data_IF_730273306943
#
_entry.id   IF_730273306943
#
_cell.length_a   1.000
_cell.length_b   1.000
_cell.length_c   1.000
_cell.angle_alpha   90.00
_cell.angle_beta   90.00
_cell.angle_gamma   90.00
#
_symmetry.space_group_name_H-M   'P 1'
#
loop_
_entity.id
_entity.type
_entity.pdbx_description
1 polymer ?
#
# COMPACT_ATOMS: atom_id res chain seq x y z
N UNK A 1 5.13 -15.27 0.58
CA UNK A 1 5.55 -13.54 1.35
C UNK A 1 4.23 -12.85 1.51
N UNK A 2 3.66 -12.16 2.84
CA UNK A 2 2.18 -11.94 2.90
C UNK A 2 1.97 -11.04 2.30
N UNK A 3 2.53 -10.65 0.94
CA UNK A 3 1.98 -10.11 -0.04
C UNK A 3 0.92 -10.80 -0.75
N UNK A 4 1.99 -12.14 -0.88
CA UNK A 4 1.02 -12.96 -2.00
C UNK A 4 -0.12 -13.61 -1.31
N UNK A 5 -0.10 -13.57 -0.62
CA UNK A 5 -1.13 -14.45 0.70
C UNK A 5 -2.20 -13.40 0.59
N UNK A 6 -1.89 -11.98 1.03
CA UNK A 6 -2.74 -10.96 0.67
C UNK A 6 -3.67 -10.75 -0.68
N UNK A 7 -3.12 -10.67 -1.70
CA UNK A 7 -3.49 -10.62 -2.99
C UNK A 7 -4.12 -12.19 -3.14
N UNK A 8 -4.00 -13.43 -3.04
CA UNK A 8 -4.60 -14.49 -3.01
C UNK A 8 -6.11 -14.44 -2.25
N UNK A 9 -6.59 -13.09 -1.09
CA UNK A 9 -7.57 -12.88 -0.56
C UNK A 9 -8.49 -12.10 -1.80
N UNK A 10 -7.90 -11.56 -2.90
CA UNK A 10 -8.65 -11.01 -4.06
C UNK A 10 -9.39 -11.59 -5.21
N UNK A 11 -7.95 -13.15 -5.30
CA UNK A 11 -7.99 -13.68 -6.96
C UNK A 11 -9.22 -14.32 -7.11
N UNK A 12 -10.19 -13.88 -7.76
CA UNK A 12 -11.15 -14.76 -8.57
C UNK A 12 -12.61 -14.20 -7.83
N UNK A 13 -12.41 -13.31 -6.52
CA UNK A 13 -13.38 -12.95 -6.15
C UNK A 13 -13.63 -11.76 -6.39
N UNK A 14 -14.80 -10.57 -6.21
CA UNK A 14 -15.41 -9.86 -5.79
C UNK A 14 -15.34 -8.93 -4.47
N UNK A 15 -14.93 -7.67 -4.39
CA UNK A 15 -14.62 -7.38 -3.37
C UNK A 15 -15.08 -7.53 -2.19
N UNK A 16 -16.35 -7.84 -1.83
CA UNK A 16 -17.75 -7.77 -1.21
C UNK A 16 -17.44 -9.81 -0.87
N UNK A 17 -16.77 -9.86 -1.22
CA UNK A 17 -16.48 -11.87 -0.97
C UNK A 17 -15.20 -11.54 -0.42
N UNK A 18 -14.34 -10.68 0.64
CA UNK A 18 -13.06 -11.13 0.57
C UNK A 18 -13.37 -11.48 2.70
N UNK A 19 -12.94 -11.96 3.06
CA UNK A 19 -12.83 -12.16 4.64
C UNK A 19 -12.14 -11.40 5.49
N UNK A 20 -12.85 -10.33 6.04
CA UNK A 20 -11.87 -9.05 6.99
C UNK A 20 -10.99 -9.33 7.98
N UNK A 21 -11.39 -10.75 8.19
CA UNK A 21 -10.79 -11.34 9.72
C UNK A 21 -8.97 -11.97 8.68
N UNK A 22 -9.73 -12.46 7.98
CA UNK A 22 -7.95 -12.66 6.61
C UNK A 22 -7.68 -11.56 6.51
N UNK A 23 -8.30 -10.99 5.87
CA UNK A 23 -7.57 -9.48 5.72
C UNK A 23 -6.58 -9.14 6.66
N UNK A 24 -7.20 -8.98 7.80
CA UNK A 24 -7.11 -8.00 8.77
C UNK A 24 -5.26 -8.40 9.63
N UNK A 25 -5.21 -10.12 9.27
CA UNK A 25 -4.18 -10.81 9.25
C UNK A 25 -3.11 -10.73 8.80
N UNK A 26 -3.17 -10.62 7.09
CA UNK A 26 -2.35 -10.11 6.04
C UNK A 26 -1.78 -9.16 6.14
N UNK A 27 -2.54 -8.14 6.82
CA UNK A 27 -2.17 -6.81 6.89
C UNK A 27 -1.32 -6.47 8.12
N UNK A 28 -1.82 -6.98 8.76
CA UNK A 28 -1.20 -6.99 10.28
C UNK A 28 0.61 -8.08 10.08
N UNK A 29 0.43 -9.03 9.33
CA UNK A 29 1.77 -9.69 9.44
C UNK A 29 2.50 -8.76 8.09
N UNK A 30 2.25 -7.93 6.97
CA UNK A 30 2.91 -6.98 6.40
C UNK A 30 3.37 -6.11 7.40
N UNK A 31 2.82 -5.41 8.12
CA UNK A 31 3.03 -4.43 8.69
C UNK A 31 4.28 -4.79 9.90
N UNK A 32 4.36 -5.88 9.93
CA UNK A 32 4.75 -6.55 11.25
C UNK A 32 6.79 -6.75 10.55
N UNK A 33 6.56 -7.02 9.48
CA UNK A 33 7.77 -7.21 8.34
C UNK A 33 8.57 -5.61 8.36
N UNK A 34 7.74 -4.61 7.80
CA UNK A 34 7.93 -3.57 7.46
C UNK A 34 8.41 -2.99 8.47
N UNK A 35 8.05 -3.21 10.16
CA UNK A 35 8.19 -2.52 11.55
C UNK A 35 9.57 -3.05 11.41
N UNK A 36 10.01 -4.42 11.69
CA UNK A 36 11.48 -5.20 11.64
C UNK A 36 12.66 -4.47 11.16
N UNK A 37 11.64 -5.08 9.91
CA UNK A 37 12.90 -4.11 8.96
C UNK A 37 13.15 -2.78 9.24
N UNK A 38 12.46 -1.64 9.32
CA UNK A 38 12.78 -0.34 9.44
C UNK A 38 13.86 -0.26 11.00
N UNK A 39 13.25 -1.30 11.69
CA UNK A 39 14.25 -1.03 12.87
C UNK A 39 15.51 -1.65 12.56
N UNK A 40 15.81 -2.66 11.96
CA UNK A 40 17.09 -3.57 11.67
C UNK A 40 17.91 -2.50 10.73
N UNK A 41 17.60 -1.94 10.24
CA UNK A 41 18.02 -0.67 8.90
C UNK A 41 18.34 0.63 9.43
N UNK A 42 17.84 0.44 11.09
CA UNK A 42 17.66 2.53 11.80
C UNK A 42 17.21 3.13 10.86
N UNK A 43 15.88 2.70 9.72
CA UNK A 43 15.06 3.65 9.39
C UNK A 43 13.89 4.15 10.10
N UNK A 44 13.92 5.51 10.10
CA UNK A 44 12.52 6.46 10.57
C UNK A 44 11.19 5.94 9.50
N UNK A 45 10.44 5.27 10.25
CA UNK A 45 9.16 4.83 8.88
C UNK A 45 8.52 6.37 8.95
N UNK A 46 8.13 6.67 10.11
CA UNK A 46 7.20 8.09 9.53
C UNK A 46 8.12 8.96 8.93
N UNK A 47 9.22 9.45 9.39
CA UNK A 47 9.76 10.27 8.21
C UNK A 47 9.86 9.49 6.81
N UNK A 48 10.25 8.58 6.42
CA UNK A 48 10.34 8.08 4.90
C UNK A 48 8.60 8.13 4.29
N UNK A 49 7.58 7.73 5.46
CA UNK A 49 6.66 7.76 4.92
C UNK A 49 6.00 9.20 4.22
N UNK A 50 6.32 9.96 5.37
CA UNK A 50 6.21 11.60 5.26
C UNK A 50 6.63 11.94 3.59
N UNK A 51 8.36 11.78 3.65
CA UNK A 51 8.87 11.84 2.28
C UNK A 51 8.13 11.73 1.29
N UNK A 52 7.85 10.03 1.55
CA UNK A 52 7.34 9.49 0.11
C UNK A 52 5.95 10.39 -0.08
N UNK A 53 4.88 10.59 0.62
CA UNK A 53 3.94 11.37 0.72
C UNK A 53 4.24 12.83 -0.03
N UNK A 54 5.42 13.67 0.00
CA UNK A 54 5.69 14.59 -0.82
C UNK A 54 6.17 14.46 -2.19
N UNK A 55 6.88 13.43 -2.32
CA UNK A 55 7.34 13.18 -3.82
C UNK A 55 5.98 12.31 -4.45
N UNK A 56 4.98 12.00 -3.91
CA UNK A 56 3.63 11.30 -4.75
C UNK A 56 2.51 13.01 -4.83
N UNK A 57 3.15 13.85 -3.90
CA UNK A 57 2.00 14.74 -4.78
C UNK A 57 2.67 16.03 -5.41
N UNK A 58 4.00 15.88 -5.90
CA UNK A 58 4.90 15.93 -6.88
C UNK A 58 4.58 15.16 -7.76
N UNK A 59 4.50 14.36 -7.97
CA UNK A 59 3.90 12.87 -8.81
C UNK A 59 2.55 13.10 -9.21
N UNK A 60 1.60 13.28 -8.51
CA UNK A 60 -0.05 13.27 -8.69
C UNK A 60 -0.39 14.48 -8.23
N UNK A 61 0.15 15.87 -8.87
CA UNK A 61 -1.07 17.00 -8.47
C UNK A 61 -2.28 16.87 -8.81
N UNK A 62 -2.60 17.32 -7.28
CA UNK A 62 -4.56 16.78 -6.91
C UNK A 62 -5.40 17.75 -8.33
N UNK A 63 -5.03 18.20 -8.85
CA UNK A 63 -5.88 19.13 -10.04
C UNK A 63 -5.90 17.78 -11.21
N UNK A 64 -4.85 17.03 -11.72
CA UNK A 64 -4.87 15.92 -12.01
C UNK A 64 -5.32 14.68 -11.43
N UNK A 65 -5.82 14.63 -10.72
CA UNK A 65 -6.68 13.12 -9.71
C UNK A 65 -7.83 13.38 -9.21
N UNK A 66 -8.44 14.64 -9.20
CA UNK A 66 -10.01 14.49 -9.01
C UNK A 66 -10.70 13.71 -10.11
N UNK A 67 -10.63 12.78 -10.40
CA UNK A 67 -12.15 12.03 -11.14
C UNK A 67 -11.58 11.13 -11.65
N UNK A 68 -10.01 10.92 -12.22
CA UNK A 68 -9.75 10.11 -13.38
C UNK A 68 -9.32 9.42 -13.22
N UNK A 69 -9.32 7.96 -13.02
CA UNK A 69 -8.53 6.57 -13.01
C UNK A 69 -7.44 6.15 -14.26
N UNK A 70 -7.06 7.30 -14.62
CA UNK A 70 -5.86 6.77 -15.65
C UNK A 70 -4.85 6.54 -15.37
N UNK A 71 -4.27 5.55 -15.28
CA UNK A 71 -2.41 5.43 -15.21
C UNK A 71 -1.73 6.56 -15.98
N UNK A 72 -0.69 7.31 -15.32
CA UNK A 72 -0.04 8.02 -15.75
C UNK A 72 1.05 7.89 -16.92
N UNK A 73 1.05 6.53 -17.33
CA UNK A 73 1.86 6.14 -18.78
C UNK A 73 0.89 6.40 -20.10
N UNK A 74 -0.16 6.89 -20.13
CA UNK A 74 -0.98 7.73 -21.50
C UNK A 74 -1.00 8.94 -21.43
N UNK A 75 -0.30 9.74 -20.84
CA UNK A 75 -0.18 11.55 -20.74
C UNK A 75 0.21 11.80 -22.52
#
# INVERSE_FOLDING_TARGET
MEAAELNELFLWKSANQVDVQKLSHELADIMAYCLLLAHNHSVDLEQALRAKLEINKAKYPVDKAKGNAKKYTEL
#
